data_IF_813503920720
#
_entry.id   IF_813503920720
#
_cell.length_a   1.000
_cell.length_b   1.000
_cell.length_c   1.000
_cell.angle_alpha   90.00
_cell.angle_beta   90.00
_cell.angle_gamma   90.00
#
_symmetry.space_group_name_H-M   'P 1'
#
loop_
_entity.id
_entity.type
_entity.pdbx_description
1 polymer ?
#
# COMPACT_ATOMS: atom_id res chain seq x y z
N UNK A 1 -2.70 12.87 1.18
CA UNK A 1 -2.40 12.54 2.75
C UNK A 1 -1.98 11.07 3.26
N UNK A 2 -0.83 11.32 3.61
CA UNK A 2 -0.11 9.60 4.18
C UNK A 2 -1.28 9.00 5.34
N UNK A 3 -1.68 10.07 5.95
CA UNK A 3 -3.01 9.03 6.83
C UNK A 3 -4.48 8.69 5.85
N UNK A 4 -4.84 9.48 5.11
CA UNK A 4 -6.04 9.02 4.10
C UNK A 4 -5.51 8.13 3.13
N UNK A 5 -4.42 7.95 2.80
CA UNK A 5 -3.87 6.99 1.95
C UNK A 5 -3.76 5.45 2.61
N UNK A 6 -3.37 5.61 4.02
CA UNK A 6 -3.65 4.77 5.00
C UNK A 6 -4.90 4.07 5.29
N UNK A 7 -5.60 4.89 5.57
CA UNK A 7 -7.02 4.68 5.71
C UNK A 7 -7.29 4.22 4.80
N UNK A 8 -7.34 4.34 3.49
CA UNK A 8 -7.86 3.81 2.22
C UNK A 8 -7.19 2.30 2.31
N UNK A 9 -6.26 2.48 2.40
CA UNK A 9 -5.36 1.23 1.93
C UNK A 9 -5.92 -0.04 3.05
N UNK A 10 -6.68 0.75 4.49
CA UNK A 10 -6.83 -0.01 5.32
C UNK A 10 -8.08 -0.81 5.02
N UNK A 11 -8.91 -0.36 4.49
CA UNK A 11 -10.51 -0.59 3.93
C UNK A 11 -10.56 -1.37 2.72
N UNK A 12 -9.21 -1.31 1.60
CA UNK A 12 -9.44 -2.48 0.48
C UNK A 12 -8.11 -3.76 1.27
N UNK A 13 -7.58 -3.33 2.35
CA UNK A 13 -7.05 -4.70 3.04
C UNK A 13 -8.06 -5.63 3.98
N UNK A 14 -9.12 -5.20 4.43
CA UNK A 14 -10.64 -5.55 4.98
C UNK A 14 -11.74 -5.73 4.13
N UNK A 15 -11.41 -5.43 2.75
CA UNK A 15 -12.72 -5.40 2.47
C UNK A 15 -13.89 -4.43 2.85
N UNK A 16 -13.38 -3.15 3.59
CA UNK A 16 -14.99 -2.69 4.17
C UNK A 16 -15.29 -1.52 2.89
N UNK A 17 -16.22 -1.46 2.56
CA UNK A 17 -16.90 -0.20 1.25
C UNK A 17 -16.52 -1.17 0.32
N UNK A 18 -15.24 -1.70 -0.42
CA UNK A 18 -14.71 -1.71 -1.45
C UNK A 18 -14.20 -3.29 -1.02
N UNK A 19 -14.64 -4.00 -2.73
CA UNK A 19 -13.94 -5.43 -2.86
C UNK A 19 -12.80 -5.48 -1.84
N UNK A 20 -12.15 -6.76 -1.32
CA UNK A 20 -10.97 -6.92 -0.78
C UNK A 20 -9.70 -6.78 -2.48
N UNK A 21 -8.89 -6.17 -1.98
CA UNK A 21 -7.66 -6.00 -2.84
C UNK A 21 -6.43 -5.93 -2.02
N UNK A 22 -5.68 -7.00 -1.99
CA UNK A 22 -4.62 -6.59 -1.39
C UNK A 22 -3.36 -6.00 -1.92
N UNK A 23 -2.95 -6.58 -3.37
CA UNK A 23 -2.28 -5.69 -4.19
C UNK A 23 -2.63 -4.14 -4.39
N UNK A 24 -3.83 -3.86 -4.16
CA UNK A 24 -4.26 -1.74 -3.87
C UNK A 24 -4.15 -1.66 -2.39
N UNK A 25 -4.14 -2.74 -1.50
CA UNK A 25 -4.05 -2.30 -0.09
C UNK A 25 -2.50 -2.25 0.20
N UNK A 26 -0.94 -2.98 -0.12
CA UNK A 26 -0.29 -2.72 -0.17
C UNK A 26 0.28 -1.67 -0.64
N UNK A 27 -0.04 -1.35 -2.31
CA UNK A 27 0.63 -0.14 -2.95
C UNK A 27 0.30 1.42 -2.15
N UNK A 28 -1.06 0.97 -1.96
CA UNK A 28 -1.35 2.38 -0.85
C UNK A 28 -0.87 2.57 0.38
N UNK A 29 -0.08 1.36 1.04
CA UNK A 29 0.11 1.31 2.84
C UNK A 29 1.64 1.70 2.12
N UNK A 30 2.37 1.61 1.10
CA UNK A 30 3.52 1.79 0.85
C UNK A 30 4.29 3.09 0.35
N UNK A 31 3.03 3.79 -0.24
CA UNK A 31 3.10 5.02 -0.12
C UNK A 31 2.93 5.82 1.44
N UNK A 32 1.97 5.44 1.57
CA UNK A 32 1.66 6.43 3.17
C UNK A 32 2.83 6.08 4.09
N UNK A 33 3.68 4.83 3.93
CA UNK A 33 4.75 4.76 4.81
C UNK A 33 6.18 5.23 4.22
N UNK A 34 6.31 5.77 2.78
CA UNK A 34 7.67 6.45 2.47
C UNK A 34 6.91 8.00 2.22
N UNK A 35 5.70 7.77 2.81
CA UNK A 35 5.70 9.56 3.13
C UNK A 35 5.56 9.80 4.65
N UNK A 36 5.90 9.10 5.50
CA UNK A 36 6.12 9.32 6.60
C UNK A 36 5.29 8.92 7.60
N UNK A 37 3.79 8.26 6.71
CA UNK A 37 3.21 7.33 7.84
C UNK A 37 3.57 6.34 8.42
N UNK A 38 3.92 5.55 9.66
CA UNK A 38 4.06 4.52 10.42
C UNK A 38 3.48 3.98 10.67
N UNK A 39 2.40 4.22 10.57
CA UNK A 39 1.23 3.30 11.19
C UNK A 39 1.06 2.05 9.64
N UNK A 40 1.10 2.63 8.95
CA UNK A 40 0.99 2.52 7.67
C UNK A 40 1.77 1.07 7.25
N UNK A 41 3.34 1.04 8.01
CA UNK A 41 4.50 -0.10 8.13
C UNK A 41 3.91 -1.64 8.06
N UNK A 42 2.86 -1.63 9.48
CA UNK A 42 2.40 -2.94 10.02
C UNK A 42 1.36 -3.55 8.92
N UNK A 43 0.05 -2.46 8.64
CA UNK A 43 -0.97 -2.79 7.47
C UNK A 43 -0.22 -3.17 6.36
N UNK A 44 0.62 -2.38 5.78
CA UNK A 44 1.39 -2.97 4.51
C UNK A 44 2.01 -4.45 4.88
N UNK A 45 2.96 -4.78 5.79
CA UNK A 45 3.39 -6.29 6.19
C UNK A 45 2.78 -6.87 6.51
N UNK A 46 0.92 -6.74 6.75
CA UNK A 46 -0.08 -7.64 7.04
C UNK A 46 -0.33 -8.38 5.38
N UNK A 47 -0.92 -6.90 4.48
CA UNK A 47 -1.18 -7.23 2.82
C UNK A 47 -0.02 -7.69 2.46
N UNK A 48 1.51 -7.95 2.31
CA UNK A 48 2.28 -8.37 2.08
C UNK A 48 2.50 -9.50 2.14
N UNK A 49 1.89 -9.95 3.45
CA UNK A 49 1.46 -11.78 3.66
C UNK A 49 0.73 -12.50 3.09
N UNK A 50 -0.11 -11.89 2.55
CA UNK A 50 -1.28 -12.36 0.93
C UNK A 50 -0.83 -12.41 -0.25
N UNK A 51 0.30 -11.77 -0.34
CA UNK A 51 0.66 -11.76 -2.01
C UNK A 51 2.38 -12.65 -2.45
N UNK A 52 2.58 -12.91 -3.60
CA UNK A 52 3.33 -13.80 -3.63
C UNK A 52 4.92 -13.00 -3.32
N UNK A 53 5.93 -13.49 -3.55
CA UNK A 53 7.29 -12.90 -4.25
C UNK A 53 7.00 -11.92 -5.11
N UNK A 54 6.80 -12.79 -6.29
CA UNK A 54 6.91 -12.33 -7.52
C UNK A 54 5.69 -10.75 -7.54
N UNK A 55 4.55 -11.05 -7.24
CA UNK A 55 3.76 -9.97 -7.09
C UNK A 55 4.34 -8.77 -5.80
N UNK A 56 4.86 -8.74 -4.80
CA UNK A 56 5.52 -7.73 -4.37
C UNK A 56 6.49 -7.73 -4.94
N UNK A 57 6.86 -7.65 -5.77
CA UNK A 57 8.94 -7.17 -6.54
C UNK A 57 7.45 -6.16 -7.58
N UNK A 58 7.02 -6.79 -8.46
CA UNK A 58 5.93 -6.06 -9.03
C UNK A 58 5.16 -4.71 -8.67
N UNK A 59 5.03 -5.32 -7.55
CA UNK A 59 4.45 -3.71 -6.55
C UNK A 59 5.12 -2.88 -6.46
N UNK A 60 6.42 -3.14 -5.56
CA UNK A 60 7.38 -2.01 -5.60
C UNK A 60 7.83 -1.39 -6.46
N UNK A 61 7.74 -2.09 -7.78
CA UNK A 61 8.43 -1.39 -8.78
C UNK A 61 7.41 -0.43 -9.03
N UNK A 62 6.06 -0.45 -9.07
CA UNK A 62 4.70 0.39 -9.31
C UNK A 62 5.14 1.48 -8.05
N UNK A 63 4.70 1.47 -7.00
CA UNK A 63 4.82 1.89 -5.60
C UNK A 63 6.32 3.26 -5.60
N UNK A 64 7.44 2.16 -6.03
CA UNK A 64 8.49 3.48 -6.70
C UNK A 64 8.26 4.49 -7.58
N UNK A 65 7.70 4.15 -8.26
CA UNK A 65 7.31 5.24 -9.99
C UNK A 65 6.35 5.41 -9.34
N UNK A 66 5.20 5.61 -8.95
CA UNK A 66 4.31 6.32 -8.40
C UNK A 66 4.77 7.63 -7.78
N UNK A 67 5.77 6.64 -6.18
CA UNK A 67 6.45 7.91 -5.19
C UNK A 67 7.58 8.90 -5.89
N UNK A 68 8.24 8.46 -7.62
CA UNK A 68 9.48 9.24 -7.97
C UNK A 68 8.27 10.44 -8.97
N UNK A 69 7.40 10.04 -9.45
CA UNK A 69 6.34 10.75 -10.68
C UNK A 69 6.01 12.05 -9.34
N UNK A 70 5.29 11.61 -8.34
CA UNK A 70 4.79 12.92 -7.47
C UNK A 70 5.40 13.80 -6.53
N UNK A 71 7.53 13.37 -7.02
CA UNK A 71 8.22 13.97 -6.56
C UNK A 71 8.71 15.54 -8.12
N UNK A 72 8.55 14.99 -9.15
CA UNK A 72 8.42 15.62 -10.16
C UNK A 72 7.48 16.61 -10.24
#
# INVERSE_FOLDING_TARGET
EPEAMTALGALFLNGIGVPQNYSRAYVLLSLAAAHGDHDAVGLRDRAASFLSSDQLATLEQEAGRRFEHSRG
#
